data_IF_666149940228
#
_entry.id   IF_666149940228
#
_cell.length_a   1.000
_cell.length_b   1.000
_cell.length_c   1.000
_cell.angle_alpha   90.00
_cell.angle_beta   90.00
_cell.angle_gamma   90.00
#
_symmetry.space_group_name_H-M   'P 1'
#
loop_
_entity.id
_entity.type
_entity.pdbx_description
1 polymer ?
#
# COMPACT_ATOMS: atom_id res chain seq x y z
N UNK A 1 -16.20 -5.54 -11.00
CA UNK A 1 -14.55 -5.38 -9.56
C UNK A 1 -13.57 -5.59 -10.29
N UNK A 2 -12.91 -6.61 -10.89
CA UNK A 2 -12.04 -6.90 -11.82
C UNK A 2 -11.44 -5.93 -12.86
N UNK A 3 -12.67 -5.67 -13.50
CA UNK A 3 -12.02 -4.64 -14.64
C UNK A 3 -11.88 -3.58 -14.00
N UNK A 4 -12.39 -2.62 -13.03
CA UNK A 4 -12.31 -1.53 -12.22
C UNK A 4 -11.02 -1.38 -11.84
N UNK A 5 -10.34 -2.51 -10.95
CA UNK A 5 -9.10 -3.08 -10.53
C UNK A 5 -7.97 -2.56 -11.70
N UNK A 6 -8.32 -2.98 -13.13
CA UNK A 6 -7.61 -3.02 -13.88
C UNK A 6 -7.03 -2.11 -14.69
N UNK A 7 -8.53 -1.45 -14.55
CA UNK A 7 -7.83 -0.03 -15.27
C UNK A 7 -7.36 0.64 -14.37
N UNK A 8 -7.79 0.48 -13.05
CA UNK A 8 -6.98 1.50 -12.05
C UNK A 8 -5.17 1.69 -11.88
N UNK A 9 -5.23 -0.08 -11.67
CA UNK A 9 -3.71 -0.55 -11.74
C UNK A 9 -2.74 0.21 -12.98
N UNK A 10 -3.23 0.02 -14.20
CA UNK A 10 -2.73 0.33 -15.33
C UNK A 10 -2.68 1.78 -15.54
N UNK A 11 -3.83 2.86 -15.34
CA UNK A 11 -3.57 3.85 -14.97
C UNK A 11 -2.89 4.78 -14.29
N UNK A 12 -2.84 4.39 -12.49
CA UNK A 12 -1.87 5.21 -11.50
C UNK A 12 -0.63 4.15 -10.93
N UNK A 13 -1.69 2.52 -10.56
CA UNK A 13 -0.51 2.27 -10.30
C UNK A 13 -1.43 1.41 -9.28
N UNK A 14 -0.43 0.13 -8.84
CA UNK A 14 -0.86 -0.75 -7.59
C UNK A 14 -1.33 -0.30 -6.07
N UNK A 15 -0.01 0.79 -6.19
CA UNK A 15 -1.06 1.34 -4.50
C UNK A 15 -2.30 2.14 -4.19
N UNK A 16 -2.90 2.23 -5.59
CA UNK A 16 -4.52 2.47 -5.12
C UNK A 16 -5.36 1.00 -5.21
N UNK A 17 -6.36 1.20 -4.15
CA UNK A 17 -7.21 0.39 -3.88
C UNK A 17 -8.35 0.34 -5.50
N UNK A 18 -8.83 -0.54 -5.34
CA UNK A 18 -10.15 -0.49 -6.67
C UNK A 18 -11.31 -0.12 -6.36
N UNK A 19 -10.98 1.32 -5.39
CA UNK A 19 -12.38 1.94 -4.86
C UNK A 19 -12.57 3.28 -5.12
N UNK A 20 -13.58 3.89 -4.85
CA UNK A 20 -13.71 5.53 -4.73
C UNK A 20 -14.33 5.94 -6.03
N UNK A 21 -14.79 6.89 -6.06
CA UNK A 21 -15.31 7.79 -7.47
C UNK A 21 -14.75 8.12 -9.02
N UNK A 22 -13.48 7.63 -8.70
CA UNK A 22 -12.57 7.95 -10.28
C UNK A 22 -12.51 6.74 -11.29
N UNK A 23 -13.51 5.27 -10.94
CA UNK A 23 -13.93 4.17 -11.68
C UNK A 23 -14.87 3.93 -11.37
N UNK A 24 -16.42 4.44 -12.05
CA UNK A 24 -17.57 3.46 -11.80
C UNK A 24 -17.11 2.12 -12.74
N UNK A 25 -18.38 1.28 -11.89
CA UNK A 25 -18.61 -0.27 -12.58
C UNK A 25 -18.97 0.11 -14.09
N UNK A 26 -18.31 -0.40 -15.17
CA UNK A 26 -19.14 0.09 -16.11
C UNK A 26 -20.38 -0.99 -16.70
N UNK A 27 -21.54 -0.63 -17.38
CA UNK A 27 -22.53 -1.12 -17.80
C UNK A 27 -23.29 -1.87 -16.03
N UNK A 28 -23.05 -0.80 -15.14
CA UNK A 28 -24.20 -1.18 -14.09
C UNK A 28 -25.28 -0.15 -14.12
N UNK A 29 -26.17 -0.54 -14.09
CA UNK A 29 -27.72 0.37 -14.23
C UNK A 29 -28.08 1.14 -12.38
N UNK A 30 -27.61 -0.23 -11.37
CA UNK A 30 -27.63 -0.02 -10.37
C UNK A 30 -27.32 -0.87 -9.50
N UNK A 31 -27.91 -0.60 -8.00
CA UNK A 31 -27.30 -1.86 -6.77
C UNK A 31 -28.27 -2.49 -6.57
N UNK A 32 -28.44 -3.54 -6.19
CA UNK A 32 -29.85 -4.41 -5.76
C UNK A 32 -30.61 -3.79 -4.34
N UNK A 33 -29.63 -3.55 -3.03
CA UNK A 33 -29.14 -3.51 -2.26
C UNK A 33 -28.70 -2.19 -1.91
N UNK A 34 -29.15 -1.04 -1.43
CA UNK A 34 -28.80 0.33 -1.84
C UNK A 34 -28.40 0.44 0.37
N UNK A 35 -26.61 0.62 0.14
CA UNK A 35 -25.93 1.02 1.89
C UNK A 35 -25.82 1.93 1.84
N UNK A 36 -26.21 2.86 3.01
CA UNK A 36 -25.86 4.14 3.75
C UNK A 36 -24.54 3.94 4.45
N UNK A 37 -24.55 5.34 4.69
CA UNK A 37 -22.73 5.72 5.05
C UNK A 37 -22.77 4.48 6.78
N UNK A 38 -24.01 4.60 7.57
CA UNK A 38 -23.79 4.40 8.85
C UNK A 38 -23.53 2.19 8.67
N UNK A 39 -24.39 1.98 7.76
CA UNK A 39 -24.33 0.59 7.29
C UNK A 39 -22.65 0.22 7.18
N UNK A 40 -22.27 1.31 6.28
CA UNK A 40 -20.94 1.03 5.19
C UNK A 40 -19.96 1.39 6.55
N UNK A 41 -20.18 1.95 7.38
CA UNK A 41 -19.23 2.06 8.88
C UNK A 41 -19.23 0.37 9.73
N UNK A 42 -19.98 0.01 9.18
CA UNK A 42 -20.61 -0.96 10.26
C UNK A 42 -19.54 -2.56 9.09
N UNK A 43 -19.95 -2.19 7.84
CA UNK A 43 -19.27 -3.73 6.95
C UNK A 43 -17.63 -3.63 6.64
N UNK A 44 -17.50 -2.10 6.63
CA UNK A 44 -15.84 -1.82 6.49
C UNK A 44 -15.11 -2.20 7.23
N UNK A 45 -14.84 -2.35 8.50
CA UNK A 45 -14.13 -2.94 9.51
C UNK A 45 -14.44 -4.89 9.53
N UNK A 46 -15.55 -4.92 8.75
CA UNK A 46 -15.58 -6.37 8.74
C UNK A 46 -14.99 -6.54 7.60
N UNK A 47 -14.20 -6.15 7.00
CA UNK A 47 -13.83 -5.97 5.19
C UNK A 47 -15.28 -6.36 3.98
N UNK A 48 -15.73 -5.83 4.81
CA UNK A 48 -16.46 -6.16 3.10
C UNK A 48 -17.12 -4.59 2.51
N UNK A 49 -16.48 -4.89 1.28
CA UNK A 49 -16.51 -4.01 0.30
C UNK A 49 -17.60 -4.43 -0.58
N UNK A 50 -18.43 -2.66 -0.36
CA UNK A 50 -19.71 -2.52 -0.98
C UNK A 50 -19.64 -2.20 -2.49
N UNK A 51 -20.44 -2.03 -3.45
CA UNK A 51 -20.77 -1.29 -4.55
C UNK A 51 -22.10 -0.36 -3.95
N UNK A 52 -22.22 0.79 -4.15
CA UNK A 52 -22.81 1.76 -4.17
C UNK A 52 -23.52 2.53 -5.14
N UNK A 53 -24.40 3.21 -5.30
CA UNK A 53 -24.61 4.48 -5.91
C UNK A 53 -24.31 6.06 -4.61
N UNK A 54 -23.84 6.96 -5.02
CA UNK A 54 -23.54 7.90 -4.19
C UNK A 54 -24.44 9.44 -4.35
N UNK A 55 -24.60 10.32 -3.06
CA UNK A 55 -25.16 11.52 -3.53
C UNK A 55 -24.30 12.18 -4.38
N UNK A 56 -25.39 12.77 -5.21
CA UNK A 56 -24.83 14.10 -6.19
C UNK A 56 -23.68 13.34 -7.70
N UNK A 57 -23.96 11.95 -7.52
CA UNK A 57 -23.76 11.37 -8.67
C UNK A 57 -24.78 10.59 -9.62
N UNK A 58 -24.86 10.45 -10.78
CA UNK A 58 -26.37 9.85 -11.38
C UNK A 58 -26.65 8.58 -10.46
N UNK A 59 -27.96 8.35 -10.40
CA UNK A 59 -28.21 7.43 -9.95
C UNK A 59 -28.01 5.56 -10.94
N UNK A 60 -27.35 5.71 -11.86
CA UNK A 60 -26.80 4.48 -12.72
C UNK A 60 -25.14 4.38 -12.47
N UNK A 61 -24.66 6.11 -11.83
CA UNK A 61 -23.40 5.68 -11.56
C UNK A 61 -23.09 4.73 -10.22
N UNK A 62 -22.32 3.64 -10.73
CA UNK A 62 -22.12 2.12 -9.27
C UNK A 62 -21.04 2.52 -9.18
N UNK A 63 -20.42 2.54 -7.61
CA UNK A 63 -19.14 2.54 -7.07
C UNK A 63 -18.60 1.89 -6.88
N UNK A 64 -17.72 1.19 -6.45
CA UNK A 64 -16.84 0.42 -5.46
C UNK A 64 -16.64 1.21 -4.29
N UNK A 65 -17.01 0.88 -3.15
CA UNK A 65 -16.76 1.36 -1.66
C UNK A 65 -15.89 -0.05 -0.55
N UNK A 66 -14.73 0.45 -0.72
CA UNK A 66 -14.09 -0.03 0.13
C UNK A 66 -12.95 -0.51 -0.29
N UNK A 67 -11.87 -0.91 0.19
CA UNK A 67 -10.49 -1.10 -0.11
C UNK A 67 -9.69 -2.23 1.31
N UNK A 68 -10.86 -2.97 1.64
CA UNK A 68 -10.25 -3.98 2.82
C UNK A 68 -10.01 -5.49 2.31
N UNK A 69 -9.02 -6.19 2.96
CA UNK A 69 -9.28 -7.58 2.39
C UNK A 69 -9.87 -8.05 3.77
N UNK A 70 -10.73 -9.31 3.65
CA UNK A 70 -11.14 -10.16 4.69
C UNK A 70 -10.02 -10.61 5.36
N UNK A 71 -9.71 -9.96 6.80
CA UNK A 71 -8.50 -10.60 7.86
C UNK A 71 -9.62 -10.81 9.36
N UNK A 72 -8.85 -11.82 10.37
CA UNK A 72 -8.90 -11.68 11.64
C UNK A 72 -8.31 -10.51 12.03
N UNK A 73 -8.95 -9.14 12.86
CA UNK A 73 -8.88 -8.63 13.40
C UNK A 73 -7.77 -8.35 14.42
N UNK A 74 -7.94 -9.44 15.54
CA UNK A 74 -7.67 -9.72 16.34
C UNK A 74 -6.32 -10.04 16.43
N UNK A 75 -5.90 -10.74 15.13
CA UNK A 75 -4.30 -10.93 14.53
C UNK A 75 -3.61 -10.23 14.21
N UNK A 76 -2.66 -9.25 14.73
CA UNK A 76 -1.79 -8.53 14.85
C UNK A 76 -1.31 -8.79 13.32
N UNK A 77 -0.47 -9.54 13.00
CA UNK A 77 -0.08 -9.67 11.40
C UNK A 77 -1.05 -10.23 10.27
N UNK A 78 -2.02 -10.25 10.42
CA UNK A 78 -3.12 -10.09 9.48
C UNK A 78 -4.05 -8.69 9.63
N UNK A 79 -3.16 -7.73 10.42
CA UNK A 79 -3.71 -6.44 10.26
C UNK A 79 -3.03 -5.59 9.34
N UNK A 80 -1.98 -6.23 9.31
CA UNK A 80 -0.48 -5.51 8.53
C UNK A 80 -1.18 -5.26 7.08
N UNK A 81 -2.25 -6.36 6.96
CA UNK A 81 -2.74 -6.83 5.03
C UNK A 81 -4.15 -6.55 5.37
N UNK A 82 -4.61 -5.42 6.33
CA UNK A 82 -6.27 -5.22 5.83
C UNK A 82 -6.37 -4.49 4.30
N UNK A 83 -5.60 -3.91 4.11
CA UNK A 83 -5.96 -3.17 2.47
C UNK A 83 -5.50 -4.10 1.39
N UNK A 84 -6.34 -3.85 0.51
CA UNK A 84 -6.34 -4.65 -0.82
C UNK A 84 -4.83 -4.30 -1.62
N UNK A 85 -5.11 -3.13 -1.29
CA UNK A 85 -3.71 -2.42 -2.04
C UNK A 85 -1.99 -2.71 -1.48
N UNK A 86 -1.92 -3.02 -0.48
CA UNK A 86 -1.18 -3.93 0.71
C UNK A 86 -0.98 -5.40 0.09
N UNK A 87 -1.91 -5.81 0.25
CA UNK A 87 -1.75 -7.20 -0.68
C UNK A 87 -1.31 -7.47 -2.29
N UNK A 88 -1.66 -6.26 -2.90
CA UNK A 88 -1.34 -6.35 -4.54
C UNK A 88 0.05 -5.72 -4.17
N UNK A 89 0.71 -4.61 -3.35
CA UNK A 89 2.24 -4.48 -3.67
C UNK A 89 2.64 -5.83 -3.07
N UNK A 90 3.09 -6.39 -2.01
CA UNK A 90 3.37 -7.65 -1.45
C UNK A 90 3.29 -8.76 -2.80
N UNK A 91 2.35 -8.70 -3.45
CA UNK A 91 2.08 -9.59 -4.40
C UNK A 91 3.89 -9.39 -5.43
N UNK A 92 3.37 -7.91 -6.10
CA UNK A 92 4.27 -7.51 -6.62
C UNK A 92 5.87 -7.35 -6.70
N UNK A 93 5.76 -7.28 -5.48
CA UNK A 93 7.31 -7.32 -4.95
C UNK A 93 7.63 -8.64 -4.66
N UNK A 94 7.12 -9.57 -4.37
CA UNK A 94 7.24 -11.11 -3.80
C UNK A 94 7.46 -11.50 -5.87
N UNK A 95 6.49 -11.20 -6.83
CA UNK A 95 6.38 -11.90 -8.06
C UNK A 95 7.90 -11.20 -8.81
N UNK A 96 7.80 -9.84 -8.83
CA UNK A 96 9.04 -9.29 -8.88
C UNK A 96 10.76 -9.95 -8.85
N UNK A 97 10.77 -10.12 -7.44
CA UNK A 97 11.86 -10.67 -6.85
C UNK A 97 12.10 -11.91 -7.16
N UNK A 98 11.48 -13.04 -7.35
CA UNK A 98 11.46 -13.74 -7.61
C UNK A 98 11.33 -14.11 -9.43
N UNK A 99 10.96 -13.35 -10.31
CA UNK A 99 11.62 -13.49 -11.71
C UNK A 99 12.84 -13.18 -11.51
N UNK A 100 13.16 -12.25 -11.12
CA UNK A 100 14.37 -11.38 -10.75
C UNK A 100 15.84 -12.43 -10.34
N UNK A 101 15.58 -13.19 -9.58
CA UNK A 101 16.53 -14.32 -9.16
C UNK A 101 16.37 -15.73 -10.12
N UNK A 102 15.53 -15.86 -10.83
CA UNK A 102 15.61 -16.93 -12.16
C UNK A 102 17.05 -17.00 -12.54
N UNK A 103 17.32 -15.80 -12.97
CA UNK A 103 18.35 -15.24 -13.35
C UNK A 103 19.89 -16.01 -12.67
N UNK A 104 19.80 -15.90 -11.63
CA UNK A 104 20.90 -15.94 -10.27
C UNK A 104 20.78 -17.17 -10.00
N UNK A 105 20.01 -18.57 -10.40
CA UNK A 105 19.85 -20.23 -9.93
C UNK A 105 20.83 -20.72 -10.68
N UNK A 106 21.75 -21.44 -10.27
CA UNK A 106 22.94 -21.80 -11.18
C UNK A 106 23.89 -21.15 -11.25
N UNK A 107 24.31 -19.91 -10.49
CA UNK A 107 25.53 -19.50 -10.14
C UNK A 107 26.16 -19.92 -8.87
N UNK A 108 27.23 -19.71 -9.07
CA UNK A 108 28.11 -20.45 -7.68
C UNK A 108 27.78 -19.77 -7.03
N UNK A 109 28.22 -19.92 -5.54
CA UNK A 109 28.06 -19.07 -4.02
C UNK A 109 29.65 -19.02 -4.13
N UNK A 110 29.98 -17.87 -3.96
CA UNK A 110 31.54 -17.29 -3.68
C UNK A 110 31.74 -17.16 -2.31
N UNK A 111 32.95 -17.30 -1.67
CA UNK A 111 33.33 -16.85 -0.08
C UNK A 111 33.48 -15.27 0.00
N UNK A 112 33.21 -14.24 -1.04
CA UNK A 112 33.71 -12.88 -1.16
C UNK A 112 32.82 -12.25 -1.17
N UNK A 113 31.42 -12.93 -1.28
CA UNK A 113 30.21 -12.14 -0.88
C UNK A 113 29.96 -11.81 -1.93
N UNK A 114 30.41 -12.04 -3.05
CA UNK A 114 29.93 -11.03 -4.42
C UNK A 114 28.00 -11.47 -4.82
N UNK A 115 27.80 -12.61 -4.76
CA UNK A 115 26.72 -12.95 -4.40
C UNK A 115 25.60 -12.83 -3.52
N UNK A 116 25.79 -12.27 -2.57
CA UNK A 116 25.16 -11.54 -1.79
C UNK A 116 25.27 -9.84 -2.68
N UNK A 117 26.14 -9.01 -2.85
CA UNK A 117 25.83 -7.62 -3.10
C UNK A 117 24.91 -7.31 -4.49
N UNK A 118 24.94 -8.99 -5.35
CA UNK A 118 24.53 -9.21 -6.35
C UNK A 118 23.24 -9.10 -6.14
N UNK A 119 22.48 -9.72 -5.16
CA UNK A 119 20.97 -10.30 -5.12
C UNK A 119 20.62 -8.91 -4.08
N UNK A 120 21.55 -7.97 -3.21
CA UNK A 120 21.24 -6.99 -2.57
C UNK A 120 20.67 -5.74 -3.60
N UNK A 121 21.48 -5.34 -4.44
CA UNK A 121 21.55 -4.86 -6.10
C UNK A 121 20.36 -4.65 -6.87
N UNK A 122 19.76 -6.27 -6.91
CA UNK A 122 18.39 -6.38 -7.62
C UNK A 122 17.33 -6.13 -7.30
N UNK A 123 17.63 -6.51 -5.66
CA UNK A 123 16.22 -6.24 -4.75
C UNK A 123 16.29 -4.47 -4.50
N UNK A 124 17.04 -4.22 -4.35
CA UNK A 124 17.46 -2.40 -4.38
C UNK A 124 16.82 -1.63 -5.27
N UNK A 125 16.88 -2.27 -6.91
CA UNK A 125 16.57 -1.87 -7.93
C UNK A 125 14.87 -1.84 -8.38
N UNK A 126 14.79 -2.80 -7.64
CA UNK A 126 13.57 -3.23 -7.82
C UNK A 126 12.62 -2.45 -6.92
N UNK A 127 12.95 -2.98 -5.16
CA UNK A 127 12.24 -1.53 -4.35
C UNK A 127 12.37 -0.42 -4.46
N UNK A 128 13.28 0.08 -4.65
CA UNK A 128 13.15 1.69 -5.51
C UNK A 128 12.81 2.30 -6.52
N UNK A 129 12.42 1.00 -7.83
CA UNK A 129 10.98 1.97 -8.80
C UNK A 129 10.16 1.77 -7.93
N UNK A 130 9.73 1.02 -7.21
CA UNK A 130 8.30 1.16 -6.72
C UNK A 130 8.52 2.12 -5.55
N UNK A 131 9.29 2.33 -4.58
CA UNK A 131 9.12 3.48 -3.50
C UNK A 131 8.75 4.98 -4.96
N UNK A 132 10.00 5.29 -5.71
CA UNK A 132 10.00 6.40 -6.80
C UNK A 132 8.13 6.25 -7.62
N UNK A 133 7.69 5.42 -7.39
CA UNK A 133 6.12 5.53 -7.82
C UNK A 133 5.14 5.81 -6.98
N UNK A 134 5.41 5.90 -5.37
CA UNK A 134 4.82 5.84 -4.22
C UNK A 134 4.30 4.74 -3.80
N UNK A 135 4.29 3.55 -4.31
CA UNK A 135 4.43 2.77 -3.81
C UNK A 135 4.33 2.17 -1.92
N UNK A 136 5.30 2.54 -1.63
CA UNK A 136 6.46 2.24 -0.54
C UNK A 136 6.14 3.61 0.06
N UNK A 137 6.01 3.19 1.94
CA UNK A 137 6.11 4.55 2.38
C UNK A 137 7.08 5.08 3.27
N UNK A 138 7.84 6.38 3.00
CA UNK A 138 9.14 6.35 3.79
C UNK A 138 9.42 7.95 3.01
N UNK A 139 9.92 8.82 4.56
CA UNK A 139 10.51 10.50 3.46
C UNK A 139 11.49 9.75 2.71
N UNK A 140 12.52 8.85 3.02
CA UNK A 140 13.51 8.72 2.11
C UNK A 140 13.55 6.97 2.14
N UNK A 141 14.32 6.26 0.68
CA UNK A 141 14.29 4.60 0.74
C UNK A 141 14.56 3.90 1.75
N UNK A 142 15.78 4.77 2.53
CA UNK A 142 15.91 3.41 3.88
C UNK A 142 14.99 3.55 4.84
N UNK A 143 13.39 4.04 4.63
CA UNK A 143 12.12 4.34 5.61
C UNK A 143 11.34 3.53 5.30
N UNK A 144 11.29 3.23 3.80
CA UNK A 144 10.41 2.71 2.80
C UNK A 144 10.59 0.63 2.74
N UNK A 145 12.32 0.78 2.78
CA UNK A 145 12.75 -0.53 2.28
C UNK A 145 13.95 -0.77 2.73
N UNK A 146 14.77 -1.83 3.45
CA UNK A 146 15.45 -2.38 3.53
C UNK A 146 16.11 -3.97 3.03
N UNK A 147 17.17 -4.45 3.06
CA UNK A 147 17.45 -5.76 2.32
C UNK A 147 18.81 -6.28 3.05
N UNK A 148 18.42 -7.33 3.42
CA UNK A 148 19.74 -7.89 4.54
C UNK A 148 20.27 -9.25 3.82
N UNK A 149 20.99 -9.54 2.99
CA UNK A 149 21.93 -10.70 2.35
C UNK A 149 22.98 -10.79 2.49
N UNK A 150 23.52 -11.36 3.91
CA UNK A 150 25.19 -10.99 4.18
C UNK A 150 25.41 -12.82 5.27
N UNK A 151 26.32 -12.90 5.48
CA UNK A 151 27.16 -14.09 6.00
C UNK A 151 26.09 -14.57 7.40
N UNK A 152 25.60 -13.29 8.50
CA UNK A 152 24.58 -13.05 9.57
C UNK A 152 23.69 -13.71 9.84
N UNK A 153 22.98 -14.27 8.37
CA UNK A 153 22.00 -14.71 7.86
C UNK A 153 21.81 -15.97 7.60
N UNK A 154 22.81 -16.29 7.14
CA UNK A 154 23.46 -17.39 6.46
C UNK A 154 23.55 -18.77 7.40
N UNK A 155 23.65 -19.86 7.17
CA UNK A 155 23.94 -21.12 7.67
C UNK A 155 24.83 -22.11 7.30
N UNK A 156 26.06 -22.57 7.37
CA UNK A 156 26.57 -23.44 6.74
C UNK A 156 26.14 -24.45 6.27
N UNK A 157 24.74 -25.20 6.66
CA UNK A 157 24.22 -26.01 6.32
C UNK A 157 23.39 -25.59 4.73
N UNK A 158 22.99 -24.64 4.81
CA UNK A 158 21.94 -24.22 4.06
C UNK A 158 23.07 -23.90 2.33
N UNK A 159 24.19 -23.18 2.86
CA UNK A 159 24.72 -23.20 1.75
C UNK A 159 25.46 -24.37 1.27
N UNK A 160 25.81 -25.44 1.40
CA UNK A 160 25.86 -26.53 1.49
C UNK A 160 25.05 -27.37 0.46
N UNK A 161 24.43 -27.02 1.30
CA UNK A 161 22.68 -27.20 0.40
C UNK A 161 22.77 -26.12 -0.93
N UNK A 162 23.29 -25.35 -1.05
CA UNK A 162 22.87 -24.88 -2.35
C UNK A 162 21.87 -23.42 -2.15
N UNK A 163 21.14 -22.94 -0.72
CA UNK A 163 20.86 -22.24 -0.40
C UNK A 163 21.03 -20.56 0.61
N UNK A 164 20.87 -19.91 -0.26
CA UNK A 164 21.19 -18.62 -0.41
C UNK A 164 19.55 -17.77 0.66
N UNK A 165 19.91 -17.29 1.57
CA UNK A 165 18.97 -16.30 2.24
C UNK A 165 18.79 -14.78 1.96
N UNK A 166 17.53 -14.26 1.63
CA UNK A 166 17.54 -12.95 1.52
C UNK A 166 16.10 -12.10 2.26
N UNK A 167 16.04 -11.56 3.33
CA UNK A 167 15.59 -10.76 4.10
C UNK A 167 14.97 -9.65 3.19
N UNK A 168 13.85 -9.23 3.06
CA UNK A 168 13.35 -8.29 2.25
C UNK A 168 12.31 -7.06 3.54
N UNK A 169 12.67 -6.00 3.83
CA UNK A 169 11.42 -5.56 4.66
C UNK A 169 10.94 -4.77 3.47
N UNK A 170 9.76 -4.20 3.82
CA UNK A 170 8.88 -3.45 2.89
C UNK A 170 7.95 -3.02 3.63
N UNK A 171 8.18 -1.44 3.48
CA UNK A 171 6.97 -0.58 4.09
C UNK A 171 5.76 0.18 2.93
N UNK A 172 4.55 -0.91 2.26
CA UNK A 172 3.85 -0.62 1.80
C UNK A 172 2.87 0.52 2.09
N UNK A 173 2.67 1.90 1.27
CA UNK A 173 1.74 2.78 1.14
C UNK A 173 0.49 2.32 1.46
N UNK A 174 0.18 3.46 3.02
CA UNK A 174 -1.65 2.85 3.43
C UNK A 174 -2.60 3.54 2.32
N UNK A 175 -3.59 2.68 2.62
CA UNK A 175 -4.93 3.56 1.81
C UNK A 175 -5.29 4.60 2.68
N UNK A 176 -5.99 6.30 1.77
CA UNK A 176 -6.82 6.60 2.89
C UNK A 176 -7.97 6.12 2.90
N UNK A 177 -8.76 6.15 3.89
CA UNK A 177 -9.87 5.64 3.84
C UNK A 177 -11.16 6.51 4.06
N UNK A 178 -10.71 7.21 5.42
CA UNK A 178 -11.76 8.38 6.05
C UNK A 178 -10.74 9.66 5.92
N UNK A 179 -11.48 10.59 6.09
CA UNK A 179 -10.78 11.95 6.31
C UNK A 179 -12.02 12.88 6.91
N UNK A 180 -11.76 13.65 8.41
CA UNK A 180 -12.04 14.13 9.57
C UNK A 180 -11.90 15.65 9.20
N UNK A 181 -12.94 16.13 9.33
CA UNK A 181 -12.80 17.99 8.90
C UNK A 181 -13.46 18.28 10.14
N UNK A 182 -12.59 19.32 10.99
CA UNK A 182 -12.81 19.62 11.89
C UNK A 182 -13.01 21.28 11.47
N UNK A 183 -13.90 22.27 11.29
CA UNK A 183 -14.36 23.41 10.61
C UNK A 183 -14.37 24.76 12.41
N UNK A 184 -13.52 25.11 11.97
CA UNK A 184 -13.44 26.25 13.43
C UNK A 184 -13.86 27.49 12.90
N UNK A 185 -15.34 27.99 13.29
CA UNK A 185 -15.07 29.55 13.36
C UNK A 185 -14.15 30.36 13.69
N UNK A 186 -13.54 30.91 13.26
CA UNK A 186 -12.86 32.12 14.08
C UNK A 186 -13.63 33.80 14.24
N UNK A 187 -13.31 34.16 15.18
CA UNK A 187 -13.85 35.71 15.13
C UNK A 187 -12.85 36.66 14.61
N UNK A 188 -13.56 37.64 14.00
CA UNK A 188 -12.65 38.52 13.38
C UNK A 188 -11.15 39.15 13.85
N UNK A 189 -10.08 38.94 13.35
CA UNK A 189 -9.16 39.08 14.20
C UNK A 189 -8.03 38.40 14.69
N UNK A 190 -9.04 37.14 15.44
CA UNK A 190 -8.44 36.62 16.30
C UNK A 190 -8.14 34.89 15.63
N UNK A 191 -7.83 34.97 13.91
CA UNK A 191 -6.91 34.12 13.38
C UNK A 191 -5.86 33.35 13.84
N UNK A 192 -4.59 34.49 14.08
CA UNK A 192 -3.39 34.29 14.37
C UNK A 192 -3.10 33.66 15.88
N UNK A 193 -4.22 33.86 16.82
CA UNK A 193 -4.20 33.28 18.65
C UNK A 193 -4.56 31.92 18.21
N UNK A 194 -5.79 31.63 17.26
CA UNK A 194 -5.75 30.47 17.51
C UNK A 194 -5.17 28.72 16.59
N UNK A 195 -4.71 29.67 15.33
CA UNK A 195 -2.99 29.06 15.05
C UNK A 195 -2.41 29.01 16.05
N UNK A 196 -1.62 30.10 16.67
CA UNK A 196 -0.88 29.98 17.84
C UNK A 196 -1.36 28.78 18.90
N UNK A 197 -2.50 28.55 19.43
CA UNK A 197 -3.11 27.57 20.54
C UNK A 197 -3.04 26.02 19.64
N UNK A 198 -3.09 25.85 18.60
CA UNK A 198 -3.19 24.91 18.15
C UNK A 198 -1.48 24.04 17.47
N UNK A 199 -0.16 25.19 17.78
CA UNK A 199 0.89 25.15 17.93
C UNK A 199 1.43 25.37 16.28
N UNK A 200 0.39 26.08 15.24
CA UNK A 200 1.04 25.68 13.77
C UNK A 200 1.42 26.96 13.20
N UNK A 201 1.13 28.02 14.13
CA UNK A 201 2.06 29.64 13.77
C UNK A 201 3.29 29.96 13.88
N UNK A 202 4.09 29.07 14.27
CA UNK A 202 5.52 29.10 14.23
C UNK A 202 6.75 27.99 12.72
N UNK A 203 5.78 28.39 11.98
CA UNK A 203 6.75 28.28 10.67
C UNK A 203 6.72 29.12 9.48
N UNK A 204 7.51 30.11 9.21
CA UNK A 204 8.04 30.54 8.33
C UNK A 204 8.26 32.03 8.52
N UNK A 205 9.64 32.19 9.29
CA UNK A 205 10.34 33.31 8.89
C UNK A 205 11.95 32.75 8.76
N UNK A 206 12.17 32.72 7.65
CA UNK A 206 13.62 32.65 6.79
C UNK A 206 13.24 33.06 5.42
#
# INVERSE_FOLDING_TARGET
>A
VTGVALRRYRAEGYQFPPAGVKYQLADAVGVQIEVNSAQQNLLNPAGCNVSRSLPGYPTTAVFIWGGRTRINPDDAQQRLYQFVNTRVIMNVVYGSLRRAFDSQIFNVIDGFGLVYNKLISICNSILNELYVRGALFGSKPGDAFQVICDERIQTSASLESGIVHAKVFVVPVPTLERIEVDLIRVAIGNMQNELDALGVGQSNSI
#
